data_IF_659363850821
#
_entry.id   IF_659363850821
#
_cell.length_a   1.000
_cell.length_b   1.000
_cell.length_c   1.000
_cell.angle_alpha   90.00
_cell.angle_beta   90.00
_cell.angle_gamma   90.00
#
_symmetry.space_group_name_H-M   'P 1'
#
loop_
_entity.id
_entity.type
_entity.pdbx_description
1 polymer ?
#
# COMPACT_ATOMS: atom_id res chain seq x y z
N UNK A 1 5.77 0.45 -0.90
CA UNK A 1 5.20 0.35 -2.25
C UNK A 1 6.13 -0.06 -3.09
N UNK A 2 6.14 -1.19 -3.61
CA UNK A 2 7.39 -1.64 -4.46
C UNK A 2 6.68 -2.10 -6.13
N UNK A 3 6.23 -0.29 -6.96
CA UNK A 3 6.20 -0.31 -8.27
C UNK A 3 7.57 0.19 -8.74
N UNK A 4 8.55 -0.36 -8.49
CA UNK A 4 9.61 0.12 -9.52
C UNK A 4 8.97 -0.67 -10.77
N UNK A 5 9.40 0.40 -12.24
CA UNK A 5 8.92 0.20 -13.35
C UNK A 5 10.57 0.30 -13.98
N UNK A 6 11.39 0.88 -13.37
CA UNK A 6 12.83 1.11 -14.13
C UNK A 6 13.37 0.18 -13.47
N UNK A 7 14.17 -0.16 -14.85
CA UNK A 7 15.65 -1.13 -14.27
C UNK A 7 16.96 -0.31 -12.77
N UNK A 8 17.62 -1.34 -12.12
CA UNK A 8 18.49 -0.03 -11.08
C UNK A 8 19.56 0.18 -11.77
N UNK A 9 20.08 1.69 -11.63
CA UNK A 9 21.03 2.26 -12.38
C UNK A 9 22.07 1.81 -12.85
N UNK A 10 22.79 0.72 -12.14
CA UNK A 10 23.71 -0.01 -12.75
C UNK A 10 23.72 -0.93 -13.81
N UNK A 11 22.22 -1.21 -13.40
CA UNK A 11 21.68 -2.38 -15.01
C UNK A 11 21.76 -1.82 -16.05
N UNK A 12 20.64 -0.58 -15.56
CA UNK A 12 20.60 0.62 -17.24
C UNK A 12 21.77 1.07 -17.62
N UNK A 13 22.65 1.30 -16.72
CA UNK A 13 24.09 1.41 -17.27
C UNK A 13 24.81 0.24 -18.19
N UNK A 14 24.58 -0.58 -18.05
CA UNK A 14 25.05 -1.94 -18.50
C UNK A 14 24.39 -2.25 -19.83
N UNK A 15 23.07 -2.21 -19.79
CA UNK A 15 22.20 -2.12 -20.98
C UNK A 15 22.79 -1.36 -22.08
N UNK A 16 23.07 0.31 -21.52
CA UNK A 16 23.08 1.33 -22.78
C UNK A 16 24.14 0.79 -23.12
N UNK A 17 25.13 0.59 -22.38
CA UNK A 17 26.49 -0.19 -22.92
C UNK A 17 26.09 -1.22 -23.91
N UNK A 18 25.54 -2.27 -23.45
CA UNK A 18 25.08 -3.45 -24.36
C UNK A 18 24.95 -3.02 -26.05
N UNK A 19 23.72 -2.24 -25.67
CA UNK A 19 22.84 -1.58 -26.35
C UNK A 19 23.86 -0.93 -27.99
N UNK A 20 24.66 -0.57 -27.18
CA UNK A 20 25.45 0.83 -28.35
C UNK A 20 26.39 -0.32 -29.03
N UNK A 21 27.17 -0.64 -28.20
CA UNK A 21 28.49 -1.69 -28.76
C UNK A 21 28.10 -3.01 -29.28
N UNK A 22 26.74 -4.11 -28.87
CA UNK A 22 26.17 -4.82 -29.66
C UNK A 22 25.17 -5.42 -30.01
N UNK A 23 24.83 -4.76 -31.30
CA UNK A 23 22.99 -4.08 -32.01
C UNK A 23 22.45 -5.76 -31.68
N UNK A 24 23.00 -6.88 -31.75
CA UNK A 24 21.99 -7.79 -31.37
C UNK A 24 21.22 -8.13 -30.22
N UNK A 25 21.68 -7.49 -29.12
CA UNK A 25 21.36 -7.34 -27.62
C UNK A 25 19.80 -6.35 -27.76
N UNK A 26 19.86 -5.52 -28.37
CA UNK A 26 18.53 -4.91 -28.57
C UNK A 26 17.35 -6.01 -29.45
N UNK A 27 17.70 -6.49 -30.39
CA UNK A 27 16.53 -7.61 -31.05
C UNK A 27 16.36 -8.50 -29.86
N UNK A 28 17.34 -9.11 -29.27
CA UNK A 28 17.09 -9.99 -27.81
C UNK A 28 16.24 -9.55 -26.75
N UNK A 29 16.18 -8.42 -26.38
CA UNK A 29 15.56 -7.74 -25.39
C UNK A 29 13.92 -7.46 -26.39
N UNK A 30 14.29 -6.84 -27.14
CA UNK A 30 12.82 -6.83 -27.81
C UNK A 30 12.08 -8.48 -28.10
N UNK A 31 12.59 -9.48 -28.09
CA UNK A 31 12.20 -10.53 -28.51
C UNK A 31 11.40 -11.19 -26.67
N UNK A 32 12.53 -10.53 -26.11
CA UNK A 32 12.17 -11.52 -24.07
C UNK A 32 11.08 -10.57 -24.12
N UNK A 33 10.79 -9.66 -24.32
CA UNK A 33 9.36 -8.22 -24.05
C UNK A 33 8.93 -8.73 -24.76
N UNK A 34 8.40 -9.53 -26.28
CA UNK A 34 7.41 -9.79 -26.94
C UNK A 34 7.11 -11.09 -26.14
N UNK A 35 7.43 -12.04 -26.04
CA UNK A 35 7.51 -13.26 -25.41
C UNK A 35 6.80 -13.41 -24.12
N UNK A 36 6.97 -11.75 -23.21
CA UNK A 36 6.68 -11.76 -21.73
C UNK A 36 5.49 -11.18 -22.00
N UNK A 37 5.37 -10.60 -22.71
CA UNK A 37 4.20 -9.69 -22.95
C UNK A 37 3.13 -10.91 -23.53
N UNK A 38 3.54 -11.76 -24.23
CA UNK A 38 2.36 -12.56 -24.52
C UNK A 38 1.95 -12.50 -26.25
N UNK A 39 2.92 -11.63 -27.17
CA UNK A 39 2.57 -11.41 -28.41
C UNK A 39 2.63 -12.26 -29.30
N UNK A 40 4.04 -13.57 -29.06
CA UNK A 40 4.22 -13.84 -29.97
C UNK A 40 3.43 -15.46 -29.99
N UNK A 41 3.00 -16.48 -30.90
CA UNK A 41 2.00 -17.16 -30.75
C UNK A 41 1.97 -18.02 -29.96
N UNK A 42 2.51 -18.70 -29.32
CA UNK A 42 3.17 -19.75 -28.27
C UNK A 42 3.03 -19.23 -26.40
N UNK A 43 3.09 -18.08 -26.39
CA UNK A 43 3.43 -17.07 -25.08
C UNK A 43 2.00 -16.72 -24.52
N UNK A 44 1.49 -16.86 -23.69
CA UNK A 44 0.47 -16.16 -22.13
C UNK A 44 1.17 -14.47 -22.04
N UNK A 45 0.40 -13.62 -21.55
CA UNK A 45 1.19 -12.48 -20.92
C UNK A 45 1.18 -12.72 -19.30
N UNK A 46 2.47 -13.19 -19.30
CA UNK A 46 2.72 -13.57 -17.74
C UNK A 46 2.90 -12.12 -17.23
N UNK A 47 3.26 -11.50 -17.87
CA UNK A 47 3.47 -10.08 -16.76
C UNK A 47 2.01 -9.35 -16.44
N UNK A 48 0.99 -9.49 -16.97
CA UNK A 48 -0.17 -8.80 -17.27
C UNK A 48 -0.89 -10.08 -15.42
N UNK A 49 -0.40 -10.93 -15.57
CA UNK A 49 -1.04 -11.60 -14.92
C UNK A 49 -0.46 -11.78 -13.37
N UNK A 50 0.70 -11.47 -13.94
CA UNK A 50 1.48 -10.73 -12.05
C UNK A 50 1.22 -9.73 -11.23
N UNK A 51 0.88 -8.63 -12.29
CA UNK A 51 0.19 -6.95 -12.25
C UNK A 51 -1.21 -7.26 -11.47
N UNK A 52 -1.83 -7.87 -11.90
CA UNK A 52 -3.48 -7.87 -11.76
C UNK A 52 -3.59 -8.96 -10.53
N UNK A 53 -2.45 -9.67 -9.71
CA UNK A 53 -2.17 -10.12 -9.20
C UNK A 53 -1.58 -9.62 -7.95
N UNK A 54 -0.25 -8.90 -8.26
CA UNK A 54 0.01 -7.84 -6.87
C UNK A 54 -0.95 -6.70 -6.97
N UNK A 55 -1.87 -5.98 -7.54
CA UNK A 55 -2.67 -5.29 -7.16
C UNK A 55 -4.02 -5.57 -6.52
N UNK A 56 -4.25 -6.93 -6.99
CA UNK A 56 -5.41 -7.51 -6.16
C UNK A 56 -4.72 -7.87 -4.39
N UNK A 57 -3.36 -8.65 -4.77
CA UNK A 57 -2.74 -8.94 -3.19
C UNK A 57 -3.09 -7.90 -2.25
N UNK A 58 -2.53 -6.47 -2.56
CA UNK A 58 -2.71 -4.86 -1.98
C UNK A 58 -3.77 -4.92 -1.99
N UNK A 59 -5.01 -4.70 -2.58
CA UNK A 59 -6.35 -4.60 -2.19
C UNK A 59 -6.89 -5.80 -1.43
N UNK A 60 -5.94 -7.09 -1.09
CA UNK A 60 -6.67 -8.15 0.04
C UNK A 60 -6.23 -7.50 1.23
N UNK A 61 -4.81 -6.43 0.88
CA UNK A 61 -4.23 -5.83 2.54
C UNK A 61 -4.75 -4.81 2.33
N UNK A 62 -5.31 -3.92 1.91
CA UNK A 62 -6.28 -2.88 2.07
C UNK A 62 -7.32 -2.77 2.84
N UNK A 63 -8.51 -3.95 2.43
CA UNK A 63 -9.45 -4.48 2.94
C UNK A 63 -9.08 -4.94 4.16
N UNK A 64 -8.39 -5.76 4.70
CA UNK A 64 -7.81 -6.78 6.00
C UNK A 64 -7.51 -5.74 7.10
N UNK A 65 -6.60 -4.43 6.61
CA UNK A 65 -6.51 -3.28 7.18
C UNK A 65 -7.53 -2.38 7.83
N UNK A 66 -8.62 -2.27 6.53
CA UNK A 66 -10.00 -1.36 6.42
C UNK A 66 -10.61 -2.29 7.79
N UNK A 67 -11.01 -3.13 7.85
CA UNK A 67 -11.68 -3.96 8.48
C UNK A 67 -11.03 -3.97 9.67
N UNK A 68 -10.21 -4.12 9.83
CA UNK A 68 -9.23 -3.86 11.32
C UNK A 68 -9.31 -2.87 12.11
N UNK A 69 -8.92 -1.20 11.26
CA UNK A 69 -8.78 0.07 12.52
C UNK A 69 -10.23 0.17 12.20
N UNK A 70 -11.14 -0.04 11.46
CA UNK A 70 -12.56 0.35 11.65
C UNK A 70 -13.12 0.02 12.92
N UNK A 71 -12.88 -1.30 13.44
CA UNK A 71 -12.99 -1.42 14.62
C UNK A 71 -12.18 -0.89 16.04
N UNK A 72 -11.92 0.22 16.12
CA UNK A 72 -10.86 0.93 16.62
C UNK A 72 -11.22 2.70 16.63
N UNK A 73 -12.75 3.07 15.36
CA UNK A 73 -13.22 4.01 15.02
C UNK A 73 -13.68 4.88 16.38
N UNK A 74 -14.49 6.15 15.86
CA UNK A 74 -14.67 7.07 16.58
C UNK A 74 -16.26 6.35 17.53
N UNK A 75 -16.73 5.89 16.28
CA UNK A 75 -18.20 5.21 16.96
C UNK A 75 -17.96 3.91 16.44
N UNK A 76 -17.06 3.18 17.14
CA UNK A 76 -16.69 2.04 17.55
C UNK A 76 -17.44 1.05 19.06
N UNK A 77 -17.89 0.28 19.25
CA UNK A 77 -17.82 -0.42 20.74
C UNK A 77 -16.20 -0.40 21.05
N UNK A 78 -15.21 -0.44 20.96
CA UNK A 78 -13.95 -0.59 21.58
C UNK A 78 -13.46 0.61 21.78
N UNK A 79 -13.60 1.48 20.64
CA UNK A 79 -14.04 3.06 21.23
C UNK A 79 -14.96 3.50 22.40
N UNK A 80 -16.05 2.84 22.59
CA UNK A 80 -17.01 3.80 23.16
C UNK A 80 -16.99 3.04 24.96
N UNK A 81 -16.50 1.56 24.96
CA UNK A 81 -16.27 1.00 25.97
C UNK A 81 -14.93 0.60 26.23
N UNK A 82 -14.13 1.47 25.64
CA UNK A 82 -12.40 1.28 26.55
C UNK A 82 -11.58 2.25 26.15
N UNK A 83 -11.80 3.22 25.23
CA UNK A 83 -11.37 4.73 25.17
C UNK A 83 -9.82 4.48 23.56
N UNK A 84 -9.70 2.92 23.68
CA UNK A 84 -8.77 2.68 22.39
C UNK A 84 -9.16 3.15 21.35
N UNK A 85 -8.09 3.52 20.36
CA UNK A 85 -8.61 4.13 18.95
C UNK A 85 -7.72 4.76 18.16
N UNK A 86 -7.86 4.61 16.67
CA UNK A 86 -6.76 4.48 15.94
C UNK A 86 -6.37 5.99 15.69
N UNK A 87 -4.83 5.91 15.82
CA UNK A 87 -4.22 7.27 15.62
C UNK A 87 -3.48 6.85 14.60
N UNK A 88 -3.39 6.31 13.83
CA UNK A 88 -3.23 6.51 12.36
C UNK A 88 -2.92 5.31 11.58
N UNK A 89 -3.08 5.21 10.33
CA UNK A 89 -2.63 4.01 9.06
C UNK A 89 -1.11 4.17 8.69
N UNK A 90 0.03 3.28 8.79
CA UNK A 90 0.92 3.47 7.72
C UNK A 90 1.71 4.90 9.07
N UNK A 91 1.61 4.82 10.11
CA UNK A 91 2.86 6.04 10.90
C UNK A 91 3.61 6.01 10.41
N UNK A 92 4.49 7.51 10.46
CA UNK A 92 5.70 7.95 9.75
C UNK A 92 6.06 8.20 8.44
N UNK A 93 5.05 7.32 7.54
CA UNK A 93 5.02 7.75 6.07
C UNK A 93 5.26 8.87 5.54
N UNK A 94 5.31 9.88 6.73
CA UNK A 94 5.51 11.16 5.97
C UNK A 94 7.04 11.52 6.33
N UNK A 95 7.63 10.34 6.81
CA UNK A 95 9.05 10.93 7.45
C UNK A 95 10.21 10.60 6.21
N UNK A 96 9.39 9.02 6.19
CA UNK A 96 10.39 8.14 4.64
C UNK A 96 9.43 7.07 5.00
N UNK A 97 8.60 7.34 3.02
CA UNK A 97 8.02 6.21 2.80
C UNK A 97 8.40 4.79 2.64
N UNK A 98 9.82 4.56 2.88
CA UNK A 98 10.71 3.49 2.54
C UNK A 98 11.22 2.61 3.95
N UNK A 99 10.63 3.79 5.09
CA UNK A 99 10.70 3.14 6.69
C UNK A 99 9.89 1.94 6.78
N UNK A 100 10.37 0.67 7.72
CA UNK A 100 9.60 -0.08 8.11
C UNK A 100 8.73 0.63 9.01
N UNK A 101 7.55 0.37 8.75
CA UNK A 101 6.31 0.96 9.52
C UNK A 101 5.37 0.46 9.94
N UNK A 102 4.42 -0.29 11.06
CA UNK A 102 3.40 -1.04 10.95
C UNK A 102 1.91 -0.19 10.10
N UNK A 103 1.30 -1.48 9.77
CA UNK A 103 0.39 -0.95 8.81
C UNK A 103 -0.49 -0.19 9.58
N UNK A 104 -0.81 -0.22 10.98
CA UNK A 104 -1.75 0.82 11.98
C UNK A 104 -1.04 0.98 13.65
N UNK A 105 -1.58 2.29 14.36
CA UNK A 105 -0.94 2.38 15.25
C UNK A 105 -2.31 2.96 15.93
N UNK A 106 -2.90 2.12 17.39
CA UNK A 106 -4.05 2.12 17.70
C UNK A 106 -3.19 2.54 19.66
N UNK A 107 -3.92 3.78 20.38
CA UNK A 107 -3.61 4.25 21.50
C UNK A 107 -4.74 4.44 22.12
N UNK A 108 -4.54 4.92 23.16
CA UNK A 108 -5.32 5.28 24.35
C UNK A 108 -4.63 6.89 25.37
N UNK A 109 -5.76 7.37 25.70
CA UNK A 109 -5.21 8.62 26.33
C UNK A 109 -4.59 8.83 27.29
N UNK A 110 -5.05 7.41 28.34
CA UNK A 110 -3.90 7.33 29.72
C UNK A 110 -3.55 6.15 30.15
N UNK A 111 -3.29 5.62 28.89
CA UNK A 111 -1.93 4.41 28.57
C UNK A 111 -0.67 5.27 28.33
N UNK A 112 0.64 4.22 29.45
CA UNK A 112 1.84 4.35 28.34
C UNK A 112 2.19 3.48 27.46
N UNK A 113 1.35 2.78 26.74
CA UNK A 113 1.25 1.58 25.86
C UNK A 113 0.38 2.12 24.29
N UNK A 114 1.17 1.92 23.38
CA UNK A 114 0.32 1.51 22.41
C UNK A 114 0.46 0.25 21.47
N UNK A 115 -0.26 0.02 20.57
CA UNK A 115 -0.90 -1.37 20.12
C UNK A 115 0.14 -0.93 18.49
N UNK A 116 0.53 -1.53 17.84
CA UNK A 116 1.39 -1.60 16.54
C UNK A 116 0.59 -2.55 15.83
N UNK A 117 0.01 -2.52 14.90
CA UNK A 117 -0.86 -3.77 14.20
C UNK A 117 -0.22 -3.87 12.73
N UNK A 118 0.02 -4.97 12.58
CA UNK A 118 0.65 -5.75 11.26
C UNK A 118 -0.70 -6.81 10.35
N UNK A 119 -0.94 -6.10 9.13
CA UNK A 119 -1.89 -6.77 8.19
C UNK A 119 -1.52 -8.01 7.86
N UNK A 120 -1.72 -8.81 7.48
CA UNK A 120 -0.74 -10.27 6.65
C UNK A 120 -2.14 -10.89 5.85
N UNK A 121 -2.58 -10.39 4.40
CA UNK A 121 -3.55 -11.00 3.95
C UNK A 121 -3.03 -12.40 3.57
N UNK A 122 -1.82 -12.45 3.26
CA UNK A 122 -1.03 -13.91 3.02
C UNK A 122 0.03 -14.19 3.85
N UNK A 123 0.56 -15.37 4.02
CA UNK A 123 1.82 -15.48 4.80
C UNK A 123 2.61 -16.60 4.30
N UNK A 124 3.44 -16.15 3.16
CA UNK A 124 4.13 -17.41 2.83
C UNK A 124 5.39 -17.00 3.15
N UNK A 125 5.91 -16.37 3.78
CA UNK A 125 7.01 -16.54 4.60
C UNK A 125 6.58 -15.98 6.24
N UNK A 126 6.09 -16.58 7.32
CA UNK A 126 6.03 -16.33 8.12
C UNK A 126 7.58 -15.47 9.72
N UNK A 127 8.52 -16.23 8.91
CA UNK A 127 9.43 -15.82 10.03
C UNK A 127 9.65 -14.58 9.45
N UNK A 128 10.29 -13.98 8.02
CA UNK A 128 10.20 -13.01 8.19
C UNK A 128 8.84 -11.75 8.54
N UNK A 129 8.09 -12.27 8.32
CA UNK A 129 6.85 -11.21 8.80
C UNK A 129 6.77 -10.90 10.23
N UNK A 130 7.37 -12.09 11.07
CA UNK A 130 7.83 -11.97 12.26
C UNK A 130 8.75 -10.90 12.86
N UNK A 131 9.97 -11.16 12.05
CA UNK A 131 10.83 -10.14 12.52
C UNK A 131 10.19 -8.81 12.15
N UNK A 132 9.84 -8.63 10.70
CA UNK A 132 9.56 -7.47 10.22
C UNK A 132 8.05 -6.72 11.31
N UNK A 133 7.43 -7.27 11.96
CA UNK A 133 6.82 -6.43 13.11
C UNK A 133 7.81 -6.09 14.51
N UNK A 134 8.34 -7.11 14.46
CA UNK A 134 9.70 -6.19 15.73
C UNK A 134 10.72 -4.40 15.34
N UNK A 135 10.83 -5.26 13.97
CA UNK A 135 11.66 -3.82 13.27
C UNK A 135 10.63 -2.44 13.18
N UNK A 136 9.13 -2.97 13.01
CA UNK A 136 8.54 -2.00 12.97
C UNK A 136 8.11 -1.22 13.74
N UNK A 137 8.12 -1.82 15.03
CA UNK A 137 7.53 -1.70 16.60
C UNK A 137 8.77 -1.13 17.14
N UNK A 138 10.05 -1.42 16.96
CA UNK A 138 11.21 -0.20 17.29
C UNK A 138 11.43 0.20 16.89
N UNK A 139 11.06 0.54 15.47
CA UNK A 139 11.13 2.22 14.43
C UNK A 139 9.82 2.82 15.61
N UNK A 140 8.95 2.86 15.84
CA UNK A 140 7.61 2.98 16.35
C UNK A 140 8.40 3.82 17.70
N UNK A 141 9.19 3.27 18.62
CA UNK A 141 9.93 3.68 19.70
C UNK A 141 11.36 4.35 19.52
N UNK A 142 11.54 4.39 18.66
CA UNK A 142 12.57 5.61 17.91
C UNK A 142 12.31 6.79 17.76
N UNK A 143 10.90 6.55 17.52
CA UNK A 143 10.00 8.35 16.56
C UNK A 143 9.12 8.78 17.50
N UNK A 144 9.25 7.60 18.81
CA UNK A 144 7.76 8.19 20.25
C UNK A 144 8.01 9.56 20.09
N UNK A 145 9.03 10.55 20.34
CA UNK A 145 9.19 11.62 20.59
C UNK A 145 8.00 12.90 19.26
N UNK A 146 8.28 12.24 18.15
CA UNK A 146 7.51 13.05 17.15
C UNK A 146 5.90 12.29 16.96
N UNK A 147 5.90 10.73 17.33
CA UNK A 147 4.31 10.57 17.29
C UNK A 147 3.51 11.38 18.20
N UNK A 148 3.96 11.71 19.45
CA UNK A 148 3.40 12.16 20.89
C UNK A 148 3.30 13.59 20.41
N UNK A 149 4.01 14.55 19.73
CA UNK A 149 3.86 15.25 18.96
C UNK A 149 2.79 15.55 18.44
N UNK A 150 2.45 14.60 17.62
CA UNK A 150 1.61 14.49 16.15
C UNK A 150 0.42 14.05 16.51
N UNK A 151 0.28 12.80 17.45
CA UNK A 151 -1.34 12.01 18.01
C UNK A 151 -1.11 13.01 19.04
N UNK A 152 -0.37 13.54 19.99
CA UNK A 152 -1.00 13.79 21.84
C UNK A 152 -0.87 12.49 22.72
N UNK A 153 -0.67 11.64 22.41
CA UNK A 153 -0.48 10.43 22.97
C UNK A 153 1.07 9.85 23.61
N UNK A 154 1.30 10.10 24.97
CA UNK A 154 2.40 9.71 25.27
C UNK A 154 2.68 8.15 25.66
N UNK A 155 3.34 7.77 24.99
CA UNK A 155 4.13 6.20 25.57
C UNK A 155 5.44 5.78 25.26
N UNK A 156 5.75 4.66 26.32
CA UNK A 156 6.96 3.94 26.55
C UNK A 156 7.30 2.44 26.08
N UNK A 157 6.32 2.05 25.99
CA UNK A 157 5.89 0.93 25.38
C UNK A 157 5.11 0.78 24.41
N UNK A 158 5.32 -0.49 23.41
CA UNK A 158 4.67 -0.68 22.77
C UNK A 158 4.22 -2.51 22.21
N UNK A 159 2.96 -2.76 22.16
CA UNK A 159 2.11 -4.37 22.37
C UNK A 159 2.44 -4.66 20.24
N UNK A 160 2.97 -5.67 20.12
CA UNK A 160 3.24 -5.70 18.80
C UNK A 160 1.83 -6.66 18.56
N UNK A 161 1.27 -6.39 17.35
CA UNK A 161 -0.03 -7.61 16.70
C UNK A 161 0.33 -7.71 15.15
N UNK A 162 -0.12 -9.08 15.29
CA UNK A 162 -0.08 -9.46 13.86
C UNK A 162 -1.76 -9.84 13.52
N UNK A 163 -2.58 -9.23 12.59
CA UNK A 163 -3.43 -9.17 12.48
C UNK A 163 -3.78 -10.22 10.94
N UNK A 164 -4.36 -11.29 10.76
CA UNK A 164 -4.72 -12.13 9.82
C UNK A 164 -5.83 -12.92 9.32
N UNK A 165 -6.44 -13.07 8.39
CA UNK A 165 -7.64 -13.77 8.10
C UNK A 165 -8.07 -15.03 8.70
N UNK A 166 -8.85 -15.46 9.36
CA UNK A 166 -8.93 -16.38 10.13
C UNK A 166 -8.54 -17.80 9.39
N UNK A 167 -9.17 -17.68 8.27
CA UNK A 167 -8.32 -18.96 7.97
C UNK A 167 -7.40 -19.66 7.54
N UNK A 168 -6.01 -18.20 7.67
CA UNK A 168 -4.94 -18.18 7.47
C UNK A 168 -4.25 -18.39 9.33
N UNK A 169 -5.01 -18.13 10.12
CA UNK A 169 -4.38 -18.13 11.56
C UNK A 169 -3.77 -18.97 12.04
N UNK A 170 -3.64 -20.53 11.50
CA UNK A 170 -3.23 -21.59 11.83
C UNK A 170 -1.32 -21.27 11.36
N UNK A 171 -1.40 -21.07 10.30
CA UNK A 171 0.43 -20.61 10.30
C UNK A 171 0.86 -19.49 10.48
N UNK A 172 0.49 -18.55 11.19
CA UNK A 172 0.31 -17.66 12.03
C UNK A 172 0.83 -17.89 13.66
N UNK A 173 -0.41 -18.72 14.06
CA UNK A 173 0.12 -19.53 15.36
C UNK A 173 1.35 -20.53 15.03
N UNK A 174 1.48 -21.31 14.45
CA UNK A 174 2.66 -22.21 13.96
C UNK A 174 4.47 -21.36 14.45
N UNK A 175 4.06 -20.23 13.17
CA UNK A 175 5.17 -19.74 13.13
C UNK A 175 5.73 -18.86 14.15
N UNK A 176 4.31 -18.48 15.32
CA UNK A 176 4.98 -17.75 16.34
C UNK A 176 4.97 -18.60 17.64
N UNK A 177 4.70 -19.88 17.35
CA UNK A 177 5.19 -21.01 18.22
C UNK A 177 6.60 -21.39 17.90
N UNK A 178 6.96 -21.97 17.06
CA UNK A 178 8.52 -21.95 16.40
C UNK A 178 9.57 -21.57 16.78
N UNK A 179 9.20 -19.82 16.34
CA UNK A 179 10.09 -18.62 16.96
C UNK A 179 10.66 -18.47 18.46
N UNK A 180 9.47 -18.62 19.31
CA UNK A 180 9.53 -18.89 20.72
C UNK A 180 9.55 -19.93 21.72
N UNK A 181 9.87 -21.07 20.74
CA UNK A 181 10.43 -22.06 20.97
C UNK A 181 12.10 -22.53 21.01
N UNK A 182 12.26 -21.54 19.81
CA UNK A 182 13.50 -21.36 19.39
C UNK A 182 14.44 -20.62 19.70
N UNK A 183 13.78 -18.94 19.90
CA UNK A 183 14.89 -17.61 20.49
C UNK A 183 14.34 -16.67 21.59
N UNK A 184 13.30 -17.44 22.27
CA UNK A 184 12.58 -17.07 23.54
C UNK A 184 12.52 -15.70 24.05
N UNK A 185 11.94 -14.87 22.77
CA UNK A 185 12.10 -13.36 22.37
C UNK A 185 11.37 -12.82 23.59
N UNK A 186 11.98 -11.63 24.01
CA UNK A 186 11.80 -11.01 25.28
C UNK A 186 10.29 -10.22 25.20
N UNK A 187 9.66 -9.98 23.85
CA UNK A 187 8.58 -9.40 23.83
C UNK A 187 7.22 -10.30 23.03
N UNK A 188 6.41 -10.81 23.43
CA UNK A 188 5.62 -11.80 22.24
C UNK A 188 4.58 -10.48 21.36
N UNK A 189 4.38 -11.55 20.46
CA UNK A 189 3.17 -10.79 19.27
C UNK A 189 2.13 -11.61 19.88
N UNK A 190 1.34 -10.90 19.85
CA UNK A 190 -0.52 -11.43 19.50
C UNK A 190 -0.72 -11.40 18.37
N UNK A 191 -1.81 -12.47 18.70
CA UNK A 191 -2.43 -12.63 17.27
C UNK A 191 -3.44 -12.01 16.86
N UNK A 192 -4.59 -11.26 16.48
CA UNK A 192 -5.50 -10.90 15.52
C UNK A 192 -5.91 -11.70 14.38
N UNK A 193 -7.81 -12.01 14.56
CA UNK A 193 -8.14 -13.01 13.71
C UNK A 193 -9.10 -12.27 13.12
N UNK A 194 -9.16 -11.73 11.70
CA UNK A 194 -10.54 -11.39 10.84
C UNK A 194 -11.07 -12.76 10.35
N UNK A 195 -12.35 -12.66 10.76
CA UNK A 195 -13.33 -14.08 10.66
C UNK A 195 -14.49 -13.25 9.88
N UNK A 196 -14.46 -13.40 8.71
CA UNK A 196 -15.28 -12.78 7.35
C UNK A 196 -17.02 -13.84 7.02
N UNK A 197 -17.23 -15.14 7.51
CA UNK A 197 -18.50 -15.82 6.91
C UNK A 197 -19.80 -15.80 7.10
N UNK A 198 -20.06 -14.54 8.52
CA UNK A 198 -21.54 -14.39 8.72
C UNK A 198 -21.81 -13.22 9.13
N UNK A 199 -20.60 -12.28 9.82
CA UNK A 199 -20.77 -10.63 9.99
C UNK A 199 -19.13 -10.85 10.04
N UNK A 200 -17.91 -9.83 9.54
CA UNK A 200 -17.09 -9.84 9.79
C UNK A 200 -16.56 -9.11 11.37
N UNK A 201 -16.05 -9.97 12.02
CA UNK A 201 -15.00 -9.92 13.43
C UNK A 201 -13.89 -10.14 13.95
N UNK A 202 -13.32 -9.07 14.52
CA UNK A 202 -12.25 -9.00 15.07
C UNK A 202 -11.80 -9.90 16.39
N UNK A 203 -10.49 -11.08 16.73
CA UNK A 203 -10.90 -11.72 17.70
C UNK A 203 -9.73 -11.92 18.24
N UNK A 204 -8.96 -12.18 19.39
CA UNK A 204 -8.04 -12.22 19.91
C UNK A 204 -7.73 -13.81 20.16
N UNK A 205 -6.60 -13.85 19.81
CA UNK A 205 -6.08 -15.61 19.55
C UNK A 205 -5.55 -15.76 20.93
N UNK A 206 -5.76 -16.77 21.75
CA UNK A 206 -5.29 -16.88 22.99
C UNK A 206 -4.67 -18.45 22.97
N UNK A 207 -4.94 -19.31 22.37
CA UNK A 207 -4.77 -20.97 22.51
C UNK A 207 -3.14 -21.00 21.80
N UNK A 208 -1.98 -20.71 22.09
CA UNK A 208 -0.79 -21.14 22.18
C UNK A 208 -0.85 -22.26 23.14
N UNK A 209 0.53 -23.12 22.43
CA UNK A 209 1.04 -23.86 23.16
C UNK A 209 2.38 -23.65 24.31
N UNK A 210 2.89 -22.63 23.69
CA UNK A 210 3.93 -22.07 24.47
C UNK A 210 3.89 -20.72 25.57
N UNK A 211 2.24 -20.49 25.48
CA UNK A 211 2.47 -19.36 26.77
C UNK A 211 0.78 -20.21 27.17
N UNK A 212 0.68 -19.05 28.71
CA UNK A 212 -0.99 -19.49 29.14
C UNK A 212 -2.15 -17.83 28.46
N UNK A 213 -3.25 -18.64 28.29
CA UNK A 213 -4.36 -17.26 28.29
C UNK A 213 -3.65 -16.26 28.62
N UNK A 214 -3.43 -15.67 29.98
CA UNK A 214 -3.23 -14.50 29.98
C UNK A 214 -1.92 -13.86 29.96
N UNK A 215 -0.78 -14.77 29.74
CA UNK A 215 0.00 -14.22 28.37
C UNK A 215 -0.37 -14.10 26.92
N UNK A 216 -1.09 -14.55 26.71
CA UNK A 216 -1.52 -14.24 25.12
C UNK A 216 -2.90 -12.98 24.66
N UNK A 217 -2.86 -12.36 26.15
CA UNK A 217 -3.44 -11.18 26.65
C UNK A 217 -3.20 -10.03 26.53
N UNK A 218 -3.68 -8.90 25.80
CA UNK A 218 -3.47 -7.64 26.42
C UNK A 218 -3.84 -7.13 27.24
N UNK A 219 -2.71 -6.29 28.56
CA UNK A 219 -3.32 -6.00 29.61
C UNK A 219 -4.22 -5.27 29.98
N UNK A 220 -5.13 -5.33 29.57
CA UNK A 220 -6.56 -3.87 28.94
C UNK A 220 -7.78 -4.99 29.06
N UNK A 221 -8.95 -3.61 28.88
CA UNK A 221 -10.57 -3.76 28.72
C UNK A 221 -10.66 -4.65 27.04
N UNK A 222 -9.65 -4.13 26.58
CA UNK A 222 -9.55 -4.22 25.16
C UNK A 222 -9.44 -5.72 24.75
N UNK A 223 -8.91 -7.01 25.70
CA UNK A 223 -8.60 -8.18 25.72
C UNK A 223 -9.86 -9.11 25.97
N UNK A 224 -10.95 -7.95 27.05
CA UNK A 224 -12.04 -8.89 27.26
C UNK A 224 -13.00 -8.71 26.18
N UNK A 225 -12.84 -7.64 25.48
CA UNK A 225 -13.92 -7.65 24.18
C UNK A 225 -13.40 -8.30 22.92
N UNK A 226 -12.00 -8.67 22.81
CA UNK A 226 -11.47 -9.01 21.66
C UNK A 226 -11.65 -10.64 21.49
N UNK A 227 -11.79 -11.43 22.97
CA UNK A 227 -11.64 -12.80 23.45
C UNK A 227 -12.78 -13.32 22.91
N UNK A 228 -13.04 -14.62 23.12
CA UNK A 228 -15.01 -15.64 23.52
C UNK A 228 -15.32 -15.24 21.48
N UNK A 229 -15.88 -14.67 21.11
CA UNK A 229 -16.72 -14.55 19.94
C UNK A 229 -16.10 -13.31 19.10
N UNK A 230 -15.11 -12.72 20.06
CA UNK A 230 -14.62 -11.40 19.17
C UNK A 230 -15.59 -10.39 19.26
N UNK A 231 -15.11 -9.39 18.22
CA UNK A 231 -16.09 -8.33 18.19
C UNK A 231 -16.26 -7.82 17.08
N UNK A 232 -17.60 -7.84 16.35
CA UNK A 232 -18.68 -7.55 15.43
C UNK A 232 -17.45 -6.00 14.72
N UNK A 233 -17.39 -6.07 13.84
CA UNK A 233 -17.02 -5.05 12.91
C UNK A 233 -18.30 -4.34 12.15
N UNK A 234 -18.95 -3.31 12.91
CA UNK A 234 -19.79 -2.92 12.53
C UNK A 234 -19.82 -2.45 11.24
N UNK A 235 -21.22 -2.17 10.27
CA UNK A 235 -20.83 -0.65 9.47
C UNK A 235 -20.40 0.55 9.75
N UNK A 236 -19.29 0.74 10.10
CA UNK A 236 -18.55 2.22 10.81
C UNK A 236 -19.35 3.45 9.55
N UNK A 237 -19.81 3.98 8.76
CA UNK A 237 -19.81 4.60 7.67
C UNK A 237 -18.93 5.98 7.79
N UNK A 238 -17.87 6.67 9.33
CA UNK A 238 -17.58 7.41 9.33
C UNK A 238 -15.58 6.89 8.51
N UNK A 239 -15.32 5.45 8.99
CA UNK A 239 -14.14 5.25 8.68
C UNK A 239 -14.50 3.96 7.97
N UNK A 240 -14.18 4.51 6.83
CA UNK A 240 -14.42 3.10 5.33
C UNK A 240 -13.50 4.01 4.62
N UNK A 241 -11.89 4.18 4.92
CA UNK A 241 -10.87 4.98 4.36
C UNK A 241 -11.08 4.60 2.67
N UNK A 242 -10.72 5.53 1.73
CA UNK A 242 -10.78 5.46 0.43
C UNK A 242 -9.48 4.51 0.18
N UNK A 243 -8.51 4.22 0.34
CA UNK A 243 -7.00 4.14 0.62
C UNK A 243 -6.37 4.66 1.52
N UNK A 244 -4.73 3.72 1.60
CA UNK A 244 -4.06 4.10 2.48
C UNK A 244 -2.34 4.49 2.16
N UNK A 245 -1.82 5.23 2.83
CA UNK A 245 -0.81 5.83 2.34
C UNK A 245 0.58 4.83 1.37
N UNK A 246 0.34 3.67 1.51
CA UNK A 246 1.21 3.00 1.50
C UNK A 246 0.23 1.58 -0.34
N UNK A 247 -0.97 2.33 -0.46
CA UNK A 247 -1.87 1.54 -1.16
C UNK A 247 -1.15 1.36 -2.70
N UNK A 248 -1.50 0.26 -3.58
CA UNK A 248 -1.22 0.70 -4.66
C UNK A 248 -1.61 1.71 -5.42
N UNK A 249 -0.44 2.37 -6.52
CA UNK A 249 -1.04 3.63 -7.02
C UNK A 249 -2.16 3.69 -8.30
N UNK A 250 -2.76 2.51 -8.24
CA UNK A 250 -4.09 1.89 -9.27
C UNK A 250 -4.95 2.72 -8.26
N UNK A 251 -5.05 1.54 -7.06
CA UNK A 251 -6.41 2.13 -5.91
C UNK A 251 -6.36 3.46 -5.68
N UNK A 252 -4.98 4.24 -5.98
CA UNK A 252 -5.39 5.65 -5.26
C UNK A 252 -5.30 6.67 -6.26
N UNK A 253 -4.79 6.18 -7.94
CA UNK A 253 -5.58 7.04 -8.48
C UNK A 253 -6.94 6.48 -9.25
N UNK A 254 -7.56 5.77 -9.37
CA UNK A 254 -9.47 4.90 -9.22
C UNK A 254 -9.71 5.83 -8.03
N UNK A 255 -9.67 5.86 -7.06
CA UNK A 255 -10.51 6.27 -5.50
C UNK A 255 -10.39 8.12 -6.29
N UNK A 256 -9.36 8.50 -6.08
CA UNK A 256 -9.09 10.09 -6.42
C UNK A 256 -9.74 10.68 -7.49
N UNK A 257 -9.46 9.85 -8.15
CA UNK A 257 -9.61 10.36 -10.00
C UNK A 257 -11.77 9.99 -10.08
N UNK A 258 -12.37 8.89 -9.49
CA UNK A 258 -13.62 9.03 -9.37
C UNK A 258 -14.27 10.09 -8.62
N UNK A 259 -13.48 10.56 -7.28
CA UNK A 259 -14.09 11.59 -6.49
C UNK A 259 -14.04 13.42 -7.89
N UNK A 260 -12.75 13.24 -8.33
CA UNK A 260 -12.34 14.51 -9.13
C UNK A 260 -13.28 14.65 -9.95
N UNK A 261 -13.61 13.78 -10.66
CA UNK A 261 -14.45 13.43 -12.04
C UNK A 261 -16.14 13.72 -11.85
N UNK A 262 -16.51 13.13 -10.39
CA UNK A 262 -17.53 13.34 -9.71
C UNK A 262 -18.12 15.13 -9.55
N UNK A 263 -16.95 15.50 -8.56
CA UNK A 263 -16.99 16.92 -8.42
C UNK A 263 -17.57 17.91 -9.92
N UNK A 264 -16.50 17.28 -11.05
CA UNK A 264 -16.77 18.14 -11.91
C UNK A 264 -18.04 17.82 -12.99
N UNK A 265 -18.30 16.61 -12.77
CA UNK A 265 -19.99 17.01 -13.32
C UNK A 265 -20.38 17.07 -12.88
N UNK A 266 -20.63 17.79 -11.69
CA UNK A 266 -21.72 18.89 -11.08
C UNK A 266 -21.61 19.90 -11.27
N UNK A 267 -20.18 20.56 -11.88
CA UNK A 267 -19.99 21.79 -11.70
C UNK A 267 -20.75 23.01 -12.87
N UNK A 268 -21.11 23.75 -13.05
CA UNK A 268 -21.84 24.34 -14.22
C UNK A 268 -21.19 24.59 -15.25
N UNK A 269 -19.83 25.13 -14.97
CA UNK A 269 -18.27 25.38 -16.12
C UNK A 269 -17.51 24.72 -15.83
N UNK A 270 -17.35 23.91 -15.09
CA UNK A 270 -16.37 22.74 -15.26
C UNK A 270 -16.08 22.11 -16.56
N UNK A 271 -14.66 21.80 -16.95
CA UNK A 271 -13.95 20.96 -17.85
C UNK A 271 -14.01 19.64 -16.99
N UNK A 272 -14.96 18.53 -17.72
CA UNK A 272 -14.69 17.23 -16.62
C UNK A 272 -13.02 16.56 -17.28
N UNK A 273 -12.62 17.50 -18.34
CA UNK A 273 -10.91 16.98 -19.02
C UNK A 273 -10.69 17.36 -18.64
N UNK A 274 -10.45 18.38 -17.61
CA UNK A 274 -9.12 19.19 -17.15
C UNK A 274 -9.45 18.35 -15.06
N UNK A 275 -8.29 19.09 -14.46
CA UNK A 275 -7.96 18.87 -12.77
C UNK A 275 -7.11 19.73 -12.25
N UNK A 276 -7.15 20.19 -11.11
CA UNK A 276 -6.14 21.02 -10.68
C UNK A 276 -5.05 20.25 -10.05
N UNK A 277 -4.54 20.29 -9.83
CA UNK A 277 -3.26 19.51 -8.28
C UNK A 277 -4.39 19.88 -7.04
N UNK A 278 -4.80 21.28 -6.83
CA UNK A 278 -5.42 21.50 -5.75
C UNK A 278 -6.64 19.98 -5.32
N UNK A 279 -7.40 19.98 -6.33
CA UNK A 279 -8.28 19.21 -6.44
C UNK A 279 -7.89 17.67 -5.91
N UNK A 280 -6.87 17.19 -6.44
CA UNK A 280 -6.51 16.01 -6.12
C UNK A 280 -5.94 16.07 -4.54
N UNK A 281 -5.08 17.10 -4.30
CA UNK A 281 -4.55 17.05 -3.16
C UNK A 281 -5.62 17.48 -2.17
N UNK A 282 -6.67 17.93 -2.16
CA UNK A 282 -7.62 18.24 -0.87
C UNK A 282 -8.39 16.56 -0.85
N UNK A 283 -8.51 15.96 -1.79
CA UNK A 283 -9.61 14.97 -1.70
C UNK A 283 -8.18 13.53 -0.71
N UNK A 284 -7.17 14.15 -1.10
CA UNK A 284 -6.37 13.70 -0.09
C UNK A 284 -5.81 13.80 1.21
N UNK A 285 -5.49 14.96 1.57
CA UNK A 285 -6.24 16.00 2.75
C UNK A 285 -7.14 15.97 3.42
N UNK A 286 -7.75 14.26 3.33
CA UNK A 286 -8.80 14.20 4.75
C UNK A 286 -9.08 13.20 4.81
N UNK A 287 -9.12 12.80 6.19
CA UNK A 287 -8.66 11.79 7.58
C UNK A 287 -9.70 10.54 7.30
N UNK A 288 -10.85 11.18 6.52
CA UNK A 288 -11.96 10.11 5.97
C UNK A 288 -11.34 9.69 4.67
N UNK A 289 -11.14 9.78 3.87
CA UNK A 289 -10.14 9.29 2.83
C UNK A 289 -8.93 8.77 2.95
N UNK A 290 -8.04 9.07 3.96
CA UNK A 290 -6.85 8.89 4.00
C UNK A 290 -6.36 8.47 5.78
N UNK A 291 -6.83 8.07 6.20
CA UNK A 291 -6.64 7.94 7.87
C UNK A 291 -5.13 8.05 8.52
N UNK A 292 -4.47 9.05 8.48
CA UNK A 292 -2.97 9.23 8.57
C UNK A 292 -3.18 10.53 9.56
N UNK A 293 -2.29 10.72 10.70
CA UNK A 293 -2.37 11.66 11.70
C UNK A 293 -1.90 13.42 11.12
N UNK A 294 -1.18 13.12 9.81
CA UNK A 294 -0.21 14.18 9.40
C UNK A 294 -0.46 14.31 7.88
N UNK A 295 -2.00 14.44 8.04
CA UNK A 295 -2.51 13.87 6.49
C UNK A 295 -2.25 14.82 5.08
N UNK A 296 -2.38 16.36 6.22
CA UNK A 296 -1.33 16.93 4.89
C UNK A 296 -0.22 17.31 4.45
N UNK A 297 1.08 16.55 5.17
CA UNK A 297 2.35 16.01 4.67
C UNK A 297 2.49 15.06 3.61
N UNK A 298 1.32 13.89 4.15
CA UNK A 298 1.27 12.99 3.29
C UNK A 298 0.38 13.23 1.61
N UNK A 299 -0.18 13.82 2.25
CA UNK A 299 -1.53 14.70 0.63
C UNK A 299 -0.54 14.92 -0.16
N UNK A 300 0.53 16.17 0.28
CA UNK A 300 1.50 16.35 -0.63
C UNK A 300 2.21 15.57 -1.14
N UNK A 301 2.86 14.51 -0.39
CA UNK A 301 3.65 13.36 -1.18
C UNK A 301 3.06 12.69 -2.19
N UNK A 302 1.77 11.92 -1.50
CA UNK A 302 0.71 11.50 -2.67
C UNK A 302 0.39 12.11 -3.83
N UNK A 303 0.36 13.12 -3.62
CA UNK A 303 -0.49 14.27 -4.98
C UNK A 303 0.94 14.19 -6.06
N UNK A 304 2.18 14.48 -4.99
CA UNK A 304 3.03 14.47 -6.20
C UNK A 304 3.73 13.20 -6.79
N UNK A 305 3.60 11.88 -6.05
CA UNK A 305 3.74 10.73 -6.68
C UNK A 305 2.92 10.79 -7.80
N UNK A 306 1.56 10.62 -7.76
CA UNK A 306 0.21 9.96 -8.13
C UNK A 306 0.57 11.07 -9.91
N UNK A 307 0.83 12.44 -9.33
CA UNK A 307 0.53 13.08 -10.96
C UNK A 307 2.25 13.06 -11.88
N UNK A 308 3.10 12.70 -11.06
CA UNK A 308 4.30 12.60 -11.72
C UNK A 308 4.44 11.35 -12.83
N UNK A 309 3.50 10.14 -11.68
CA UNK A 309 3.27 8.78 -12.36
C UNK A 309 2.61 8.97 -13.61
N UNK A 310 1.17 9.57 -13.35
CA UNK A 310 0.40 10.04 -14.50
C UNK A 310 0.81 10.66 -15.39
N UNK A 311 1.94 11.70 -15.84
CA UNK A 311 2.44 12.55 -16.61
C UNK A 311 3.71 11.50 -17.12
N UNK A 312 4.35 10.74 -16.49
CA UNK A 312 5.55 9.89 -16.99
C UNK A 312 5.00 8.60 -17.87
N UNK A 313 3.68 8.28 -17.88
CA UNK A 313 2.68 7.65 -18.37
C UNK A 313 2.10 8.32 -19.39
N UNK A 314 2.27 9.21 -19.44
CA UNK A 314 1.17 10.04 -20.82
C UNK A 314 -0.55 10.07 -20.79
N UNK A 315 -0.54 9.96 -19.52
CA UNK A 315 -2.22 10.03 -19.16
C UNK A 315 -2.56 11.29 -18.98
N UNK A 316 -1.73 12.26 -18.53
CA UNK A 316 -2.21 13.58 -18.07
C UNK A 316 -1.02 14.59 -18.46
N UNK A 317 -1.29 15.78 -19.22
CA UNK A 317 -0.67 16.94 -19.37
C UNK A 317 -0.53 17.87 -18.44
N UNK A 318 -0.01 18.95 -18.28
CA UNK A 318 -0.09 20.06 -17.82
C UNK A 318 -0.46 21.40 -19.19
N UNK A 319 -1.39 21.70 -18.49
CA UNK A 319 -2.13 22.94 -19.27
C UNK A 319 -1.74 24.55 -18.30
N UNK A 320 -1.82 25.28 -19.66
CA UNK A 320 -1.57 26.72 -19.16
C UNK A 320 -2.61 27.45 -18.78
N UNK A 321 -2.43 27.84 -17.32
CA UNK A 321 -3.75 28.29 -16.48
C UNK A 321 -3.72 29.74 -17.05
N UNK A 322 -3.70 30.50 -17.78
CA UNK A 322 -3.77 31.81 -18.38
C UNK A 322 -4.59 31.55 -19.62
N UNK A 323 -4.52 30.65 -20.39
CA UNK A 323 -5.59 29.85 -21.44
C UNK A 323 -6.68 29.67 -20.82
N UNK A 324 -6.93 29.66 -19.27
CA UNK A 324 -8.22 28.65 -18.39
C UNK A 324 -8.99 29.89 -17.95
N UNK A 325 -8.29 31.18 -17.76
CA UNK A 325 -8.69 32.12 -17.14
C UNK A 325 -8.26 32.33 -15.80
N UNK A 326 -7.41 31.16 -15.08
CA UNK A 326 -7.01 31.23 -13.71
C UNK A 326 -5.68 31.52 -13.67
N UNK A 327 -5.27 32.55 -12.26
CA UNK A 327 -3.69 32.55 -12.07
C UNK A 327 -2.82 31.62 -12.30
N UNK A 328 -1.83 32.29 -12.50
CA UNK A 328 -0.69 31.48 -13.34
C UNK A 328 0.12 31.14 -12.19
N UNK A 329 -0.17 30.94 -10.75
CA UNK A 329 0.11 29.84 -9.17
C UNK A 329 -0.70 28.95 -9.05
N UNK A 330 -1.75 28.31 -10.47
CA UNK A 330 -2.70 27.51 -10.57
C UNK A 330 -2.11 26.27 -11.49
N UNK A 331 -1.85 25.41 -10.95
CA UNK A 331 -1.39 23.76 -11.47
C UNK A 331 -2.63 23.69 -11.98
N UNK A 332 -2.87 23.26 -13.74
CA UNK A 332 -3.39 22.57 -14.22
C UNK A 332 -3.58 21.42 -14.80
N UNK A 333 -3.87 20.38 -14.68
CA UNK A 333 -3.54 19.39 -15.80
C UNK A 333 -4.85 18.99 -17.04
N UNK A 334 -4.68 18.54 -17.68
CA UNK A 334 -5.72 17.78 -18.85
C UNK A 334 -5.68 16.29 -18.96
N UNK A 335 -6.29 15.23 -18.89
CA UNK A 335 -6.37 14.33 -19.31
C UNK A 335 -5.96 14.02 -21.18
N UNK A 336 -4.86 13.35 -21.47
CA UNK A 336 -4.52 13.14 -23.11
C UNK A 336 -5.42 12.70 -23.78
N UNK A 337 -5.81 13.16 -24.78
CA UNK A 337 -7.07 13.00 -25.87
C UNK A 337 -6.37 11.39 -26.75
N UNK A 338 -5.09 11.70 -26.73
CA UNK A 338 -4.89 10.33 -27.66
C UNK A 338 -4.90 9.31 -26.87
N UNK A 339 -4.72 8.99 -25.56
CA UNK A 339 -4.89 7.89 -24.47
C UNK A 339 -5.41 7.99 -23.57
N UNK A 340 -6.44 8.95 -23.04
CA UNK A 340 -7.45 8.88 -22.23
C UNK A 340 -8.35 9.28 -22.77
N UNK A 341 -9.51 8.67 -23.73
CA UNK A 341 -10.86 8.80 -24.56
C UNK A 341 -11.86 9.15 -23.54
N UNK A 342 -12.82 9.78 -24.12
CA UNK A 342 -13.92 9.85 -23.17
C UNK A 342 -14.90 10.81 -23.50
N UNK A 343 -15.66 11.38 -22.82
CA UNK A 343 -16.41 12.58 -22.48
C UNK A 343 -17.45 12.60 -21.69
N UNK A 344 -17.59 11.69 -20.46
CA UNK A 344 -18.32 11.48 -19.45
C UNK A 344 -17.54 10.54 -18.03
N UNK A 345 -17.60 11.12 -17.00
CA UNK A 345 -17.15 10.48 -15.91
C UNK A 345 -16.42 8.78 -15.78
N UNK A 346 -17.48 7.86 -15.94
CA UNK A 346 -17.33 6.67 -16.39
C UNK A 346 -16.45 6.11 -17.52
N UNK A 347 -16.76 6.75 -18.48
CA UNK A 347 -15.47 6.37 -19.67
C UNK A 347 -14.20 7.27 -19.49
N UNK A 348 -13.95 8.25 -19.02
CA UNK A 348 -12.70 9.15 -18.88
C UNK A 348 -12.16 7.94 -17.88
N UNK A 349 -12.59 7.87 -16.48
CA UNK A 349 -12.15 6.85 -15.38
C UNK A 349 -12.02 5.25 -15.76
N UNK A 350 -13.32 4.69 -16.87
CA UNK A 350 -12.63 3.11 -17.47
C UNK A 350 -11.44 3.47 -18.10
N UNK A 351 -11.57 4.39 -19.00
CA UNK A 351 -10.12 4.78 -20.11
C UNK A 351 -8.50 4.82 -18.94
N UNK A 352 -8.77 5.76 -18.72
CA UNK A 352 -7.80 5.82 -17.41
C UNK A 352 -7.23 4.28 -17.13
N UNK A 353 -8.27 3.82 -16.51
CA UNK A 353 -7.34 2.29 -15.30
C UNK A 353 -7.16 1.90 -16.61
N UNK A 354 -7.44 1.46 -17.56
CA UNK A 354 -7.33 0.22 -18.80
C UNK A 354 -5.86 0.82 -19.26
N UNK A 355 -5.41 2.36 -19.87
CA UNK A 355 -4.44 2.50 -19.61
C UNK A 355 -2.94 2.77 -19.09
N UNK A 356 -3.86 2.90 -17.69
CA UNK A 356 -2.70 3.21 -16.55
C UNK A 356 -1.74 1.53 -16.14
N UNK A 357 -2.72 0.94 -16.70
CA UNK A 357 -2.73 -0.94 -16.27
C UNK A 357 -2.10 -1.73 -17.44
N UNK A 358 -2.25 -0.77 -18.64
CA UNK A 358 -1.20 -0.89 -19.86
C UNK A 358 -0.03 -0.52 -19.82
N UNK A 359 0.48 0.48 -19.33
CA UNK A 359 1.11 1.34 -19.56
C UNK A 359 2.38 0.44 -18.33
N UNK A 360 1.62 0.24 -17.30
CA UNK A 360 2.47 -0.43 -16.04
C UNK A 360 3.11 -1.79 -16.48
N UNK A 361 2.04 -2.48 -17.27
CA UNK A 361 2.24 -3.60 -17.89
C UNK A 361 3.50 -3.89 -18.29
N UNK A 362 3.54 -2.99 -19.54
CA UNK A 362 4.14 -2.70 -20.61
C UNK A 362 6.01 -2.30 -20.05
N UNK A 363 5.87 -1.79 -18.75
CA UNK A 363 7.20 -0.84 -18.95
C UNK A 363 8.11 -2.21 -17.66
N UNK A 364 7.22 -2.53 -16.85
CA UNK A 364 7.41 -3.83 -16.44
C UNK A 364 8.04 -4.92 -17.20
N UNK A 365 7.34 -4.93 -18.21
CA UNK A 365 7.70 -6.50 -19.11
C UNK A 365 9.32 -5.68 -20.04
N UNK A 366 9.73 -3.86 -20.05
CA UNK A 366 11.06 -3.58 -20.40
C UNK A 366 11.36 -3.97 -19.49
N UNK A 367 11.36 -3.44 -18.22
CA UNK A 367 12.20 -3.43 -17.62
C UNK A 367 12.69 -4.84 -17.35
N UNK A 368 12.08 -6.23 -17.08
CA UNK A 368 12.45 -7.40 -17.02
C UNK A 368 13.07 -7.68 -18.59
N UNK A 369 12.95 -7.38 -19.12
CA UNK A 369 13.76 -7.60 -20.39
C UNK A 369 15.12 -7.00 -20.85
N UNK A 370 14.99 -5.94 -20.13
CA UNK A 370 16.51 -4.81 -20.07
C UNK A 370 17.43 -5.90 -18.61
N UNK A 371 16.76 -6.66 -17.80
CA UNK A 371 17.41 -6.78 -16.80
C UNK A 371 17.88 -8.59 -16.99
N UNK A 372 17.25 -9.14 -17.64
CA UNK A 372 17.49 -10.48 -18.17
C UNK A 372 18.53 -10.00 -19.21
N UNK A 373 18.65 -9.54 -20.49
CA UNK A 373 19.27 -9.59 -21.43
C UNK A 373 20.65 -8.73 -20.80
N UNK A 374 21.11 -7.96 -19.89
CA UNK A 374 21.94 -8.03 -19.09
C UNK A 374 22.77 -9.58 -18.09
N UNK A 375 21.85 -9.81 -18.03
CA UNK A 375 22.32 -11.54 -17.35
C UNK A 375 22.57 -12.24 -18.72
N UNK A 376 21.85 -12.85 -19.45
CA UNK A 376 22.52 -13.38 -20.45
C UNK A 376 23.52 -12.68 -21.02
N UNK A 377 23.56 -11.60 -21.13
CA UNK A 377 24.81 -10.79 -21.38
C UNK A 377 26.26 -10.89 -20.66
N UNK A 378 26.19 -11.21 -19.59
CA UNK A 378 27.34 -11.29 -18.98
C UNK A 378 28.02 -12.35 -18.27
N UNK A 379 26.76 -13.40 -18.45
CA UNK A 379 26.76 -14.87 -18.59
C UNK A 379 27.52 -15.40 -19.99
N UNK A 380 27.16 -14.83 -21.12
CA UNK A 380 28.01 -15.13 -22.10
C UNK A 380 29.37 -14.68 -22.40
N UNK A 381 29.37 -13.79 -21.47
CA UNK A 381 31.03 -13.08 -21.54
C UNK A 381 31.80 -13.69 -20.47
N UNK A 382 31.74 -14.31 -19.27
CA UNK A 382 32.20 -15.28 -18.87
C UNK A 382 32.15 -16.90 -19.14
N UNK A 383 31.37 -16.67 -19.89
CA UNK A 383 31.56 -18.25 -20.58
C UNK A 383 33.10 -18.42 -21.59
N UNK A 384 33.63 -17.17 -22.41
CA UNK A 384 34.75 -16.86 -23.19
C UNK A 384 35.57 -16.90 -22.69
N UNK A 385 35.89 -16.42 -20.73
CA UNK A 385 36.92 -16.17 -20.54
C UNK A 385 37.84 -17.57 -19.80
N UNK A 386 36.31 -18.30 -19.75
CA UNK A 386 37.01 -20.08 -19.32
C UNK A 386 37.73 -21.30 -20.10
N UNK A 387 37.83 -20.33 -21.35
CA UNK A 387 38.17 -21.38 -22.42
C UNK A 387 40.25 -20.90 -22.99
#
# INVERSE_FOLDING_TARGET
MCDEVAPDDDVAEIYSYIEDNYPRWRDRKEEIKEESLGQTEDTENAIKKRVEKAIKIEQNHDDLLDSTITAFGPTSTIFDETEWKLLGAEPLYEIDPGLRNPDAIIGHDDRDTIVTVECKSGLSSPRNALAQIRDAADIVLDHADHLESKTGISFDSVERVLCVPGQKAWRAIEAIEAEESEENPDEPIYLWKLNRFQDETLQLHQQFDTRTESESAHESRLAEMLTGDGIPIADCPLLTPSFFPDSHPFTVMEHTFSEVLWNRTGEDNGSIRKFTRTEVHNFIDDQENVPHYDTEVVADMLTEELLTKLSDFGLIEEADPSEEGMGSSVEIYRYDEDSVSGQSMDTILATLKEEYQSELIERKAEREAIEQTVEEFLDDQSSFDDY
#
